data_IF_186717281030
#
_entry.id   IF_186717281030
#
_cell.length_a   1.000
_cell.length_b   1.000
_cell.length_c   1.000
_cell.angle_alpha   90.00
_cell.angle_beta   90.00
_cell.angle_gamma   90.00
#
_symmetry.space_group_name_H-M   'P 1'
#
loop_
_entity.id
_entity.type
_entity.pdbx_description
1 polymer ?
#
# COMPACT_ATOMS: atom_id res chain seq x y z
N UNK A 1 18.90 -12.63 3.40
CA UNK A 1 18.35 -12.02 1.84
C UNK A 1 17.08 -13.01 1.66
N UNK A 2 16.18 -12.35 1.08
CA UNK A 2 15.16 -13.23 0.87
C UNK A 2 15.39 -12.89 -0.91
N UNK A 3 16.03 -13.66 -1.74
CA UNK A 3 16.50 -13.69 -3.16
C UNK A 3 15.15 -13.86 -4.01
N UNK A 4 14.28 -13.05 -4.65
CA UNK A 4 13.24 -13.60 -5.13
C UNK A 4 12.24 -12.28 -5.78
N UNK A 5 11.40 -12.14 -6.38
CA UNK A 5 10.59 -10.92 -6.36
C UNK A 5 9.57 -10.04 -5.49
N UNK A 6 9.60 -8.42 -6.29
CA UNK A 6 8.75 -7.92 -5.11
C UNK A 6 7.87 -7.51 -5.92
N UNK A 7 6.54 -7.85 -5.37
CA UNK A 7 5.30 -7.07 -5.97
C UNK A 7 4.93 -5.96 -4.86
N UNK A 8 4.99 -4.72 -6.04
CA UNK A 8 4.30 -3.45 -5.37
C UNK A 8 3.18 -3.12 -5.77
N UNK A 9 2.31 -2.65 -4.87
CA UNK A 9 0.94 -3.15 -4.46
C UNK A 9 0.11 -1.35 -4.11
N UNK A 10 0.28 -0.95 -5.48
CA UNK A 10 -0.09 0.80 -4.82
C UNK A 10 -1.47 0.83 -3.98
N UNK A 11 -1.82 2.25 -3.83
CA UNK A 11 -2.77 2.34 -2.69
C UNK A 11 -4.53 2.57 -3.76
N UNK A 12 -5.43 2.06 -3.32
CA UNK A 12 -6.38 2.37 -3.96
C UNK A 12 -7.01 3.85 -4.28
N UNK A 13 -6.58 4.38 -4.36
CA UNK A 13 -6.68 6.01 -3.94
C UNK A 13 -5.42 6.88 -5.23
N UNK A 14 -4.88 6.03 -5.61
CA UNK A 14 -3.59 6.52 -6.44
C UNK A 14 -3.29 5.13 -7.18
N UNK A 15 -2.54 5.64 -8.38
CA UNK A 15 -2.20 4.82 -9.41
C UNK A 15 -0.80 4.32 -9.07
N UNK A 16 -0.15 3.03 -10.05
CA UNK A 16 1.43 2.80 -9.92
C UNK A 16 1.91 4.36 -9.67
N UNK A 17 2.04 5.36 -10.50
CA UNK A 17 2.81 6.42 -10.83
C UNK A 17 3.75 6.93 -9.40
N UNK A 18 2.52 6.22 -8.34
CA UNK A 18 3.04 7.01 -6.80
C UNK A 18 4.65 5.99 -6.02
N UNK A 19 4.85 4.96 -6.97
CA UNK A 19 5.70 4.11 -7.37
C UNK A 19 7.36 5.28 -7.56
N UNK A 20 7.11 6.00 -8.42
CA UNK A 20 8.05 6.31 -9.27
C UNK A 20 9.23 5.57 -9.93
N UNK A 21 10.34 6.02 -9.74
CA UNK A 21 11.41 5.06 -9.97
C UNK A 21 12.08 4.04 -9.37
N UNK A 22 11.39 3.90 -8.42
CA UNK A 22 11.53 2.82 -7.13
C UNK A 22 11.94 1.19 -8.06
N UNK A 23 10.28 0.82 -8.80
CA UNK A 23 10.74 -0.34 -8.98
C UNK A 23 12.09 -0.17 -9.86
N UNK A 24 12.64 0.49 -10.49
CA UNK A 24 13.66 0.33 -11.58
C UNK A 24 15.03 0.04 -10.47
N UNK A 25 15.21 1.18 -9.78
CA UNK A 25 16.11 0.95 -8.44
C UNK A 25 15.93 -0.15 -7.82
N UNK A 26 14.81 -0.97 -7.87
CA UNK A 26 14.90 -2.48 -7.18
C UNK A 26 15.57 -3.33 -8.22
N UNK A 27 15.13 -2.94 -9.75
CA UNK A 27 16.25 -3.83 -10.80
C UNK A 27 17.55 -3.98 -11.31
N UNK A 28 17.71 -2.68 -10.48
CA UNK A 28 19.62 -2.59 -10.69
C UNK A 28 19.94 -3.16 -9.21
N UNK A 29 19.36 -3.45 -7.98
CA UNK A 29 19.73 -4.36 -7.40
C UNK A 29 19.48 -5.78 -7.83
N UNK A 30 19.27 -6.44 -9.08
CA UNK A 30 18.84 -7.69 -9.68
C UNK A 30 17.59 -8.20 -9.06
N UNK A 31 16.43 -7.55 -8.83
CA UNK A 31 15.46 -8.02 -8.32
C UNK A 31 14.38 -8.14 -8.81
N UNK A 32 14.01 -8.93 -8.85
CA UNK A 32 12.67 -9.14 -9.99
C UNK A 32 11.47 -8.65 -9.28
N UNK A 33 10.93 -7.61 -10.05
CA UNK A 33 9.79 -6.22 -9.85
C UNK A 33 8.27 -6.00 -10.20
N UNK A 34 7.22 -6.81 -10.00
CA UNK A 34 6.06 -6.42 -11.00
C UNK A 34 5.32 -5.73 -10.14
N UNK A 35 4.81 -4.70 -10.70
CA UNK A 35 4.31 -3.29 -10.41
C UNK A 35 2.61 -3.84 -10.57
N UNK A 36 1.69 -3.72 -9.87
CA UNK A 36 0.78 -3.80 -9.73
C UNK A 36 -0.16 -2.54 -10.10
N UNK A 37 -0.95 -2.53 -11.50
CA UNK A 37 -1.43 -1.45 -12.25
C UNK A 37 -3.21 -1.95 -12.07
N UNK A 38 -3.25 -1.29 -10.69
CA UNK A 38 -4.94 -1.96 -10.63
C UNK A 38 -5.86 -0.78 -11.27
N UNK A 39 -6.36 -1.10 -12.17
CA UNK A 39 -7.23 0.18 -13.17
C UNK A 39 -8.92 -0.43 -12.39
N UNK A 40 -9.12 0.03 -11.46
CA UNK A 40 -10.33 -0.12 -10.41
C UNK A 40 -11.87 -0.12 -11.00
N UNK A 41 -12.47 -1.06 -10.52
CA UNK A 41 -13.97 -1.11 -11.22
C UNK A 41 -14.34 0.45 -10.20
N UNK A 42 -15.17 1.22 -10.80
CA UNK A 42 -15.87 2.51 -10.40
C UNK A 42 -17.14 1.96 -9.05
N UNK A 43 -17.28 0.72 -9.25
CA UNK A 43 -18.66 -0.24 -8.96
C UNK A 43 -18.30 -0.92 -7.19
N UNK A 44 -18.57 -1.19 -6.01
CA UNK A 44 -19.07 -1.83 -5.22
C UNK A 44 -19.23 -3.01 -5.70
N UNK A 45 -18.75 -4.71 -5.03
CA UNK A 45 -17.48 -4.23 -3.85
C UNK A 45 -16.20 -3.96 -4.24
N UNK A 46 -15.50 -2.96 -4.20
CA UNK A 46 -14.36 -2.04 -4.49
C UNK A 46 -13.23 -2.59 -4.28
N UNK A 47 -13.03 -3.32 -2.84
CA UNK A 47 -11.86 -4.14 -2.23
C UNK A 47 -12.01 -5.39 -2.96
N UNK A 48 -13.01 -6.28 -3.46
CA UNK A 48 -12.79 -7.46 -4.19
C UNK A 48 -12.47 -7.30 -5.60
N UNK A 49 -13.07 -6.01 -5.95
CA UNK A 49 -12.99 -5.64 -7.62
C UNK A 49 -11.28 -5.93 -7.98
N UNK A 50 -10.66 -4.72 -6.43
CA UNK A 50 -9.21 -4.78 -6.63
C UNK A 50 -8.12 -5.66 -5.95
N UNK A 51 -8.30 -6.82 -5.42
CA UNK A 51 -7.86 -7.94 -5.21
C UNK A 51 -7.86 -8.73 -5.98
N UNK A 52 -9.14 -9.30 -6.86
CA UNK A 52 -8.92 -10.02 -8.24
C UNK A 52 -8.57 -9.24 -9.43
N UNK A 53 -8.55 -7.56 -9.99
CA UNK A 53 -7.55 -7.27 -10.54
C UNK A 53 -6.08 -7.49 -10.15
N UNK A 54 -5.14 -7.18 -8.72
CA UNK A 54 -3.85 -7.37 -8.55
C UNK A 54 -3.96 -9.23 -8.80
N UNK A 55 -4.30 -9.71 -8.30
CA UNK A 55 -3.88 -11.21 -8.15
C UNK A 55 -3.83 -11.91 -9.86
N UNK A 56 -4.85 -11.45 -10.56
CA UNK A 56 -4.52 -11.63 -11.94
C UNK A 56 -3.33 -11.09 -12.70
N UNK A 57 -2.82 -10.37 -12.35
CA UNK A 57 -1.57 -9.27 -13.08
C UNK A 57 -0.43 -9.99 -12.05
N UNK A 58 -0.57 -10.35 -11.29
CA UNK A 58 0.40 -11.06 -10.32
C UNK A 58 0.68 -13.00 -11.14
N UNK A 59 -0.43 -12.89 -11.10
CA UNK A 59 -0.14 -14.62 -12.06
C UNK A 59 -0.26 -14.43 -13.29
N UNK A 60 -0.24 -13.91 -14.07
CA UNK A 60 -0.21 -12.78 -15.39
C UNK A 60 1.66 -12.89 -15.75
N UNK A 61 1.91 -11.84 -14.71
CA UNK A 61 3.42 -11.75 -14.29
C UNK A 61 4.58 -12.65 -14.33
N UNK A 62 3.88 -13.68 -13.47
CA UNK A 62 5.09 -15.15 -13.27
C UNK A 62 6.15 -14.71 -12.57
N UNK A 63 6.04 -14.01 -11.39
CA UNK A 63 7.08 -13.15 -10.76
C UNK A 63 8.13 -14.83 -10.20
N UNK A 64 9.43 -14.47 -9.84
CA UNK A 64 10.53 -15.21 -9.36
C UNK A 64 9.89 -15.54 -8.26
N UNK A 65 9.73 -17.01 -7.84
CA UNK A 65 9.85 -17.20 -6.07
C UNK A 65 10.64 -16.99 -5.32
N UNK A 66 10.91 -16.83 -3.97
CA UNK A 66 9.74 -16.41 -3.23
C UNK A 66 9.57 -15.07 -3.80
N UNK A 67 8.12 -14.71 -3.32
CA UNK A 67 7.32 -13.76 -3.47
C UNK A 67 7.15 -12.37 -2.25
N UNK A 68 8.10 -11.05 -2.20
CA UNK A 68 7.14 -10.65 -1.12
C UNK A 68 6.28 -9.14 -1.66
N UNK A 69 5.04 -9.43 -0.82
CA UNK A 69 3.78 -8.02 -1.26
C UNK A 69 4.98 -7.19 -0.68
N UNK A 70 4.43 -5.84 -1.26
CA UNK A 70 5.29 -4.97 -0.72
C UNK A 70 3.89 -3.90 -0.68
N UNK A 71 3.06 -3.29 0.22
CA UNK A 71 1.69 -2.28 0.01
C UNK A 71 2.16 -0.97 0.57
N UNK A 72 1.47 -0.06 -0.17
CA UNK A 72 2.02 1.28 -0.16
C UNK A 72 0.29 1.77 0.56
N UNK A 73 0.30 2.49 1.89
CA UNK A 73 -0.50 3.25 2.46
C UNK A 73 -1.93 2.41 2.28
N UNK A 74 -3.12 2.77 1.88
CA UNK A 74 -4.55 2.05 1.66
C UNK A 74 -4.35 0.57 1.59
N UNK A 75 -3.79 -0.24 0.56
CA UNK A 75 -3.24 -1.18 0.02
C UNK A 75 -2.86 -2.27 0.96
N UNK A 76 -2.31 -1.93 2.36
CA UNK A 76 -1.80 -2.59 3.22
C UNK A 76 -2.97 -3.79 3.63
N UNK A 77 -4.57 -3.13 3.73
CA UNK A 77 -5.60 -4.03 4.56
C UNK A 77 -6.08 -4.85 3.24
N UNK A 78 -5.06 -5.11 2.30
CA UNK A 78 -6.18 -5.73 1.34
C UNK A 78 -4.85 -7.00 0.55
N UNK A 79 -3.62 -6.81 1.68
CA UNK A 79 -2.31 -8.12 1.24
C UNK A 79 -2.93 -8.99 2.06
N UNK A 80 -3.83 -9.45 2.90
CA UNK A 80 -4.81 -10.89 3.36
C UNK A 80 -5.26 -11.35 2.16
N UNK A 81 -6.25 -10.70 1.93
CA UNK A 81 -6.84 -11.60 0.67
C UNK A 81 -6.32 -11.76 -0.33
N UNK A 82 -5.28 -10.85 -0.85
CA UNK A 82 -4.50 -10.83 -2.21
C UNK A 82 -3.74 -12.30 -1.82
N UNK A 83 -3.11 -11.80 -0.63
CA UNK A 83 -2.24 -13.98 0.02
C UNK A 83 -2.95 -14.49 -0.60
N UNK A 84 -4.09 -15.13 0.28
CA UNK A 84 -4.86 -16.02 0.41
C UNK A 84 -5.26 -16.39 -0.89
N UNK A 85 -5.64 -15.48 -1.98
CA UNK A 85 -6.14 -16.12 -3.31
C UNK A 85 -4.80 -16.27 -4.14
N UNK A 86 -3.59 -15.76 -3.64
CA UNK A 86 -2.48 -16.26 -4.22
C UNK A 86 -1.94 -18.00 -2.99
N UNK A 87 -2.30 -18.22 -2.59
CA UNK A 87 -1.70 -19.50 -1.70
C UNK A 87 -1.96 -20.53 -2.23
N UNK A 88 -1.48 -21.44 -2.20
CA UNK A 88 -1.16 -22.68 -2.33
C UNK A 88 -0.64 -23.02 -3.93
N UNK A 89 -0.41 -21.96 -4.46
CA UNK A 89 0.43 -21.50 -6.21
C UNK A 89 2.08 -21.45 -6.16
N UNK A 90 2.01 -21.31 -6.98
CA UNK A 90 3.65 -20.54 -7.64
C UNK A 90 4.31 -19.40 -6.56
N UNK A 91 3.31 -19.02 -6.94
CA UNK A 91 3.33 -17.37 -6.41
C UNK A 91 2.89 -16.84 -4.97
N UNK A 92 2.87 -17.93 -4.51
CA UNK A 92 2.86 -17.69 -2.53
C UNK A 92 3.68 -16.39 -2.12
N UNK A 93 2.87 -15.73 -1.55
CA UNK A 93 3.75 -14.65 -0.45
C UNK A 93 4.55 -15.78 0.70
N UNK A 94 5.85 -15.11 0.72
CA UNK A 94 7.41 -15.28 1.97
C UNK A 94 7.42 -14.24 2.58
N UNK A 95 6.74 -13.19 2.46
CA UNK A 95 7.34 -12.05 3.61
C UNK A 95 6.04 -10.65 3.13
N UNK A 96 5.39 -10.40 3.71
CA UNK A 96 4.30 -8.53 3.75
C UNK A 96 5.71 -7.84 3.87
N UNK A 97 5.57 -6.78 3.46
CA UNK A 97 5.85 -5.43 3.34
C UNK A 97 4.52 -3.85 3.95
N UNK A 98 4.64 -3.75 4.74
CA UNK A 98 3.65 -2.32 4.88
C UNK A 98 4.71 -0.85 4.52
N UNK A 99 4.76 -0.12 3.73
CA UNK A 99 5.41 0.90 3.00
C UNK A 99 4.41 2.08 3.94
N UNK A 100 4.54 2.99 4.54
CA UNK A 100 3.34 3.79 5.13
C UNK A 100 2.21 3.10 5.17
N UNK A 101 1.65 1.91 5.03
CA UNK A 101 0.56 1.19 5.04
C UNK A 101 -0.47 1.48 6.48
N UNK A 102 -1.62 0.99 5.97
CA UNK A 102 -2.87 0.59 7.22
C UNK A 102 -2.40 -0.68 7.57
N UNK A 103 -2.93 -1.01 8.93
CA UNK A 103 -2.45 -2.66 9.04
C UNK A 103 -4.00 -3.37 8.53
N UNK A 104 -4.38 -4.78 8.15
CA UNK A 104 -5.65 -5.33 8.62
C UNK A 104 -5.87 -5.85 9.72
N UNK A 105 -7.17 -5.10 9.99
CA UNK A 105 -7.42 -5.24 11.26
C UNK A 105 -8.72 -6.20 11.41
N UNK A 106 -9.29 -7.38 12.42
CA UNK A 106 -10.16 -8.32 12.78
C UNK A 106 -11.26 -7.37 12.61
N UNK A 107 -12.55 -8.41 12.42
CA UNK A 107 -13.84 -7.90 12.06
C UNK A 107 -14.02 -6.85 11.04
N UNK A 108 -13.72 -7.22 9.93
CA UNK A 108 -14.34 -6.42 8.19
C UNK A 108 -14.34 -4.77 8.80
N UNK A 109 -13.27 -4.17 9.09
CA UNK A 109 -13.32 -2.94 9.42
C UNK A 109 -13.80 -1.82 7.86
N UNK A 110 -14.18 -0.93 7.95
CA UNK A 110 -14.32 -0.22 6.74
C UNK A 110 -12.85 0.96 6.81
N UNK A 111 -12.60 1.48 5.67
CA UNK A 111 -11.22 2.28 5.44
C UNK A 111 -11.92 3.55 6.30
N UNK A 112 -13.12 4.16 7.00
CA UNK A 112 -13.57 5.55 7.79
C UNK A 112 -12.92 4.49 9.43
N UNK A 113 -13.29 3.41 9.85
CA UNK A 113 -12.96 2.84 10.62
C UNK A 113 -11.24 2.59 11.09
N UNK A 114 -10.54 2.14 10.19
CA UNK A 114 -8.92 2.17 9.88
C UNK A 114 -8.39 3.88 10.16
N UNK A 115 -9.04 4.86 9.33
CA UNK A 115 -8.29 6.43 9.90
C UNK A 115 -9.35 6.91 11.27
N UNK A 116 -10.17 5.84 12.28
CA UNK A 116 -10.53 6.26 12.97
C UNK A 116 -9.39 5.59 14.45
N UNK A 117 -8.74 4.75 13.79
CA UNK A 117 -7.75 4.42 14.60
C UNK A 117 -6.78 4.71 14.82
N UNK A 118 -6.01 6.01 13.73
CA UNK A 118 -4.98 6.44 12.99
C UNK A 118 -5.06 7.86 14.30
N UNK A 119 -6.81 7.95 15.16
CA UNK A 119 -6.37 9.06 15.84
C UNK A 119 -7.49 9.90 15.33
N UNK A 120 -8.18 9.87 14.35
CA UNK A 120 -8.81 10.81 13.47
C UNK A 120 -9.80 11.54 14.38
N UNK A 121 -9.90 12.52 14.86
CA UNK A 121 -10.57 13.45 15.22
C UNK A 121 -10.80 14.40 14.16
N UNK A 122 -10.45 14.50 12.97
CA UNK A 122 -11.23 15.06 11.61
C UNK A 122 -12.24 13.55 10.94
N UNK A 123 -12.30 12.56 11.22
CA UNK A 123 -12.58 11.45 10.66
C UNK A 123 -14.19 11.33 10.65
N UNK A 124 -14.82 12.19 11.44
CA UNK A 124 -16.28 12.22 11.67
C UNK A 124 -16.57 14.09 10.68
N UNK A 125 -15.96 14.60 10.75
CA UNK A 125 -15.94 15.31 9.44
C UNK A 125 -15.78 14.95 7.81
N UNK A 126 -14.60 14.16 7.89
CA UNK A 126 -13.93 13.95 6.64
C UNK A 126 -15.46 12.75 6.19
N UNK A 127 -15.82 11.92 7.17
CA UNK A 127 -17.27 11.35 6.94
C UNK A 127 -18.21 11.78 6.26
N UNK A 128 -18.35 13.02 7.45
CA UNK A 128 -19.68 13.96 6.70
C UNK A 128 -19.51 14.80 5.62
N UNK A 129 -18.45 15.09 5.27
CA UNK A 129 -18.32 15.54 3.87
C UNK A 129 -18.28 14.53 2.91
N UNK A 130 -17.57 13.36 3.00
CA UNK A 130 -18.24 12.39 1.93
C UNK A 130 -19.54 12.41 1.75
N UNK A 131 -20.37 12.01 2.64
CA UNK A 131 -21.62 11.93 2.37
C UNK A 131 -22.54 12.95 1.92
N UNK A 132 -21.62 14.25 1.82
CA UNK A 132 -22.10 15.11 1.32
C UNK A 132 -22.19 15.34 -0.22
N UNK A 133 -21.08 14.38 -0.89
CA UNK A 133 -21.31 14.36 -2.03
C UNK A 133 -19.40 14.80 -2.42
N UNK A 134 -18.74 14.99 -1.68
CA UNK A 134 -17.33 15.04 -1.36
C UNK A 134 -16.50 14.24 -2.09
N UNK A 135 -15.33 14.18 -3.03
CA UNK A 135 -14.63 12.68 -2.99
C UNK A 135 -13.21 13.00 -2.98
N UNK A 136 -12.39 11.75 -2.51
CA UNK A 136 -11.01 12.51 -2.15
C UNK A 136 -9.91 10.88 -3.10
N UNK A 137 -9.13 11.43 -3.24
CA UNK A 137 -8.16 12.38 -2.88
C UNK A 137 -8.68 13.81 -4.37
N UNK A 138 -8.46 14.75 -3.79
CA UNK A 138 -8.56 15.49 -5.19
C UNK A 138 -7.51 16.71 -4.52
N UNK A 139 -6.21 16.05 -4.89
CA UNK A 139 -5.08 16.78 -4.62
C UNK A 139 -4.24 17.35 -5.62
N UNK A 140 -4.22 18.48 -5.96
CA UNK A 140 -3.48 19.36 -7.02
C UNK A 140 -1.91 19.29 -7.28
N UNK A 141 -1.12 19.78 -8.20
CA UNK A 141 0.39 19.55 -8.44
C UNK A 141 0.87 20.97 -7.68
N UNK A 142 -0.36 22.21 -7.09
CA UNK A 142 0.64 22.97 -6.32
C UNK A 142 0.69 22.20 -4.93
N UNK A 143 -0.42 21.72 -4.43
CA UNK A 143 -0.79 20.86 -3.15
C UNK A 143 0.36 19.89 -2.76
N UNK A 144 0.71 19.52 -3.62
CA UNK A 144 1.84 18.31 -3.74
C UNK A 144 3.54 18.90 -3.40
N UNK A 145 3.31 20.69 -3.75
CA UNK A 145 4.90 20.69 -4.41
C UNK A 145 6.17 20.19 -2.94
N UNK A 146 5.72 20.53 -1.94
CA UNK A 146 6.17 20.31 -0.62
C UNK A 146 6.26 18.80 -0.28
N UNK A 147 5.81 17.93 -0.98
CA UNK A 147 5.67 16.67 -0.95
C UNK A 147 6.62 15.59 -1.87
N UNK A 148 6.35 15.94 -2.98
CA UNK A 148 6.78 15.52 -4.00
C UNK A 148 8.11 16.75 -4.81
N UNK A 149 9.16 17.04 -4.61
CA UNK A 149 9.73 18.13 -5.38
C UNK A 149 9.54 18.36 -6.94
N UNK A 150 10.11 16.74 -7.86
CA UNK A 150 9.82 17.04 -8.76
C UNK A 150 8.57 17.11 -9.28
N UNK A 151 8.82 18.04 -10.55
CA UNK A 151 7.14 18.27 -11.69
C UNK A 151 6.73 17.61 -12.30
N UNK A 152 7.28 16.79 -13.16
CA UNK A 152 6.98 15.78 -13.83
C UNK A 152 6.31 14.64 -12.74
N UNK A 153 6.98 14.50 -11.70
CA UNK A 153 6.84 13.17 -10.65
C UNK A 153 5.20 13.61 -10.36
N UNK A 154 5.10 15.15 -9.76
CA UNK A 154 3.92 15.58 -9.42
C UNK A 154 2.29 15.23 -10.47
N UNK A 155 2.85 16.13 -11.35
CA UNK A 155 1.87 15.38 -12.50
C UNK A 155 1.40 14.26 -12.84
N UNK A 156 1.92 13.47 -12.93
CA UNK A 156 2.20 11.65 -13.47
C UNK A 156 1.03 11.49 -11.70
N UNK A 157 1.58 11.73 -10.66
CA UNK A 157 1.21 11.39 -9.42
C UNK A 157 -0.38 11.81 -9.44
N UNK A 158 -0.69 13.37 -9.65
CA UNK A 158 -2.01 13.78 -9.82
C UNK A 158 -2.65 13.01 -10.65
N UNK A 159 -2.40 12.58 -12.10
CA UNK A 159 -3.08 12.27 -13.23
C UNK A 159 -3.58 10.71 -12.83
N UNK A 160 -2.49 9.87 -11.99
CA UNK A 160 -2.86 9.02 -11.70
C UNK A 160 -3.67 8.36 -10.24
N UNK A 161 -4.35 9.69 -9.77
CA UNK A 161 -5.01 9.90 -8.34
C UNK A 161 -6.44 9.08 -8.98
N UNK A 162 -7.28 8.40 -8.33
CA UNK A 162 -8.49 7.90 -8.15
C UNK A 162 -9.44 8.50 -6.68
N UNK A 163 -9.93 9.33 -7.46
CA UNK A 163 -10.89 9.97 -6.29
C UNK A 163 -12.25 8.78 -5.89
N UNK A 164 -12.57 8.82 -4.79
CA UNK A 164 -13.48 8.07 -3.99
C UNK A 164 -14.94 8.54 -3.28
N UNK A 165 -15.77 8.40 -3.34
CA UNK A 165 -16.95 8.93 -2.39
C UNK A 165 -16.84 7.61 -1.70
N UNK A 166 -18.16 8.23 -0.37
CA UNK A 166 -18.83 7.79 0.88
C UNK A 166 -18.28 6.25 0.63
N UNK A 167 -19.39 5.60 -0.08
CA UNK A 167 -19.64 4.15 -0.76
C UNK A 167 -17.96 3.47 -0.64
N UNK A 168 -17.11 4.00 -1.20
CA UNK A 168 -15.91 3.48 -0.95
C UNK A 168 -15.25 3.22 0.43
N UNK A 169 -15.01 4.16 1.20
CA UNK A 169 -14.68 4.66 2.41
C UNK A 169 -15.41 3.53 3.34
N UNK A 170 -16.96 3.52 3.82
CA UNK A 170 -18.01 2.91 4.54
C UNK A 170 -17.69 1.15 3.83
N UNK A 171 -16.88 1.01 2.89
CA UNK A 171 -17.18 -0.55 2.95
C UNK A 171 -16.67 -1.50 3.52
N UNK A 172 -17.01 -2.55 3.87
CA UNK A 172 -16.82 -3.62 4.76
C UNK A 172 -15.39 -4.53 4.26
N UNK A 173 -14.07 -3.96 4.56
CA UNK A 173 -12.99 -4.54 3.74
C UNK A 173 -13.02 -5.86 4.10
N UNK A 174 -12.28 -6.93 3.45
CA UNK A 174 -12.47 -8.58 3.52
C UNK A 174 -11.37 -9.00 4.28
N UNK A 175 -11.66 -9.96 5.43
CA UNK A 175 -10.98 -10.30 6.50
C UNK A 175 -10.19 -12.48 5.88
N UNK A 176 -9.59 -12.13 6.10
CA UNK A 176 -8.25 -13.75 5.76
C UNK A 176 -8.47 -14.40 7.22
N UNK A 177 -9.06 -15.47 7.47
CA UNK A 177 -8.65 -16.41 8.56
C UNK A 177 -7.35 -17.20 8.01
N UNK A 178 -6.24 -16.69 9.28
CA UNK A 178 -4.89 -17.57 9.10
C UNK A 178 -3.75 -16.73 8.92
N UNK A 179 -3.98 -15.76 8.90
CA UNK A 179 -3.10 -14.50 8.07
C UNK A 179 -2.36 -13.85 9.59
N UNK A 180 -1.37 -13.48 9.72
CA UNK A 180 -0.56 -13.63 8.56
C UNK A 180 0.22 -15.09 8.36
N UNK A 181 0.31 -15.38 7.08
CA UNK A 181 1.27 -17.26 7.17
C UNK A 181 2.40 -17.05 6.26
N UNK A 182 3.41 -15.44 7.15
CA UNK A 182 4.91 -15.67 6.48
C UNK A 182 5.02 -14.01 7.45
N UNK A 183 6.71 -14.09 7.78
CA UNK A 183 7.28 -12.86 7.99
C UNK A 183 6.21 -11.77 7.57
N UNK A 184 6.03 -10.51 8.31
CA UNK A 184 5.68 -9.20 8.25
C UNK A 184 7.12 -7.99 8.92
N UNK A 185 6.84 -7.05 8.10
CA UNK A 185 7.91 -5.95 8.49
C UNK A 185 6.63 -4.50 8.28
N UNK A 186 7.37 -3.46 8.85
CA UNK A 186 7.08 -1.91 8.80
C UNK A 186 8.18 -0.96 8.38
N UNK A 187 7.56 -0.54 7.35
CA UNK A 187 8.42 0.37 6.85
C UNK A 187 7.82 1.87 6.95
N UNK A 188 7.74 2.68 7.93
CA UNK A 188 7.99 3.89 8.53
C UNK A 188 8.26 4.99 7.59
N UNK A 189 7.85 5.69 6.60
CA UNK A 189 8.25 7.22 5.77
C UNK A 189 7.57 8.33 6.76
N UNK A 190 6.75 8.26 7.02
CA UNK A 190 5.78 9.40 7.08
C UNK A 190 5.40 9.43 8.63
N UNK A 191 5.52 10.23 9.86
CA UNK A 191 4.46 10.73 11.34
C UNK A 191 3.33 10.23 11.21
N UNK A 192 2.24 10.77 9.82
CA UNK A 192 0.92 10.10 9.89
C UNK A 192 0.97 8.99 10.00
N UNK A 193 1.34 7.80 10.01
CA UNK A 193 1.71 6.56 10.27
C UNK A 193 2.11 5.68 11.30
N UNK A 194 2.61 6.56 12.81
CA UNK A 194 2.97 6.13 13.51
C UNK A 194 2.18 5.59 14.60
N UNK A 195 0.91 5.44 14.47
CA UNK A 195 0.32 4.94 15.30
C UNK A 195 0.03 3.30 14.49
N UNK A 196 0.50 3.05 13.40
CA UNK A 196 0.81 2.12 12.67
C UNK A 196 2.25 0.58 13.03
N UNK A 197 3.23 1.90 13.16
CA UNK A 197 4.19 1.75 13.75
C UNK A 197 3.99 0.86 15.41
N UNK A 198 3.16 1.59 16.17
CA UNK A 198 2.79 1.07 17.41
C UNK A 198 2.15 0.00 17.41
N UNK A 199 1.27 -0.70 16.29
CA UNK A 199 0.50 -1.90 16.07
C UNK A 199 1.62 -2.87 15.76
N UNK A 200 2.65 -2.79 14.71
CA UNK A 200 3.67 -3.21 14.33
C UNK A 200 4.16 -3.96 15.30
N UNK A 201 4.78 -3.11 16.09
CA UNK A 201 5.60 -3.04 17.45
C UNK A 201 4.85 -4.02 18.20
N UNK A 202 3.94 -3.99 18.82
CA UNK A 202 3.37 -4.90 19.36
C UNK A 202 2.91 -6.19 18.83
N UNK A 203 2.73 -6.49 17.79
CA UNK A 203 2.93 -7.32 16.87
C UNK A 203 4.11 -8.22 16.67
N UNK A 204 5.51 -7.39 17.43
CA UNK A 204 6.92 -7.95 17.06
C UNK A 204 7.41 -8.24 15.51
N UNK A 205 6.37 -7.05 14.96
CA UNK A 205 7.51 -7.16 13.19
C UNK A 205 8.56 -6.20 13.71
N UNK A 206 9.58 -6.56 12.70
CA UNK A 206 10.82 -5.93 12.17
C UNK A 206 10.33 -4.55 11.82
N UNK A 207 10.94 -3.23 11.93
CA UNK A 207 10.51 -1.98 11.90
C UNK A 207 11.50 -1.07 11.32
N UNK A 208 11.76 -0.29 10.28
CA UNK A 208 12.53 0.65 9.64
C UNK A 208 11.57 1.81 10.00
N UNK A 209 12.45 2.86 10.41
CA UNK A 209 11.81 4.32 10.19
C UNK A 209 12.95 5.35 9.38
N UNK A 210 12.35 6.18 8.50
CA UNK A 210 12.47 6.85 7.88
C UNK A 210 11.53 8.38 8.04
N UNK A 211 12.51 9.53 7.91
CA UNK A 211 11.42 10.70 7.77
C UNK A 211 11.69 11.10 6.10
N UNK A 212 10.99 10.69 5.06
CA UNK A 212 11.00 11.10 3.41
C UNK A 212 9.46 11.57 3.47
N UNK A 213 8.94 11.77 3.79
CA UNK A 213 7.23 11.50 3.97
C UNK A 213 6.72 10.18 3.17
N UNK A 214 5.24 10.56 3.00
CA UNK A 214 4.27 9.83 2.59
C UNK A 214 4.58 9.22 0.97
N UNK A 215 5.00 9.92 0.36
CA UNK A 215 5.53 9.62 -1.04
C UNK A 215 6.74 9.69 -1.04
N UNK A 216 7.65 9.00 -0.81
CA UNK A 216 8.85 8.65 -0.57
C UNK A 216 9.40 7.61 -1.96
N UNK A 217 8.69 6.79 -1.88
CA UNK A 217 8.88 5.51 -3.05
C UNK A 217 9.24 7.14 -4.34
N UNK A 218 8.38 8.19 -4.40
CA UNK A 218 8.54 8.52 -5.42
C UNK A 218 9.65 9.71 -5.52
N UNK A 219 9.70 10.53 -4.06
CA UNK A 219 10.48 11.69 -4.08
C UNK A 219 11.77 11.01 -3.61
N UNK A 220 12.15 10.25 -2.96
CA UNK A 220 13.45 9.78 -2.48
C UNK A 220 13.57 7.86 -3.32
N UNK A 221 13.63 7.63 -4.43
CA UNK A 221 13.42 6.13 -4.69
C UNK A 221 14.71 5.46 -4.02
N UNK A 222 15.61 6.23 -4.42
CA UNK A 222 17.15 5.27 -3.08
C UNK A 222 16.98 5.51 -2.08
N UNK A 223 16.66 6.29 -0.99
CA UNK A 223 16.41 6.14 0.35
C UNK A 223 15.31 5.24 0.49
N UNK A 224 14.51 4.74 -0.08
CA UNK A 224 13.44 3.92 -0.01
C UNK A 224 13.44 3.05 -0.24
N UNK A 225 14.13 2.53 -1.47
CA UNK A 225 14.97 1.15 -1.95
C UNK A 225 15.91 0.45 -0.83
N UNK A 226 16.84 1.38 0.00
CA UNK A 226 17.82 1.69 0.94
C UNK A 226 16.98 0.66 1.82
N UNK A 227 16.36 1.51 2.40
CA UNK A 227 15.01 0.77 3.67
C UNK A 227 14.54 0.01 3.72
N UNK A 228 13.78 -0.13 2.40
CA UNK A 228 13.26 -1.31 1.88
C UNK A 228 13.83 -2.86 1.79
N UNK A 229 15.10 -2.49 1.77
CA UNK A 229 16.42 -3.80 1.72
C UNK A 229 16.62 -4.39 2.57
N UNK A 230 16.84 -2.91 4.48
CA UNK A 230 17.43 -3.17 5.22
C UNK A 230 16.40 -4.13 5.82
N UNK A 231 15.20 -3.73 5.73
CA UNK A 231 13.51 -4.13 6.54
C UNK A 231 13.72 -5.28 5.78
N UNK A 232 14.08 -5.99 4.36
CA UNK A 232 13.64 -7.46 4.15
C UNK A 232 14.46 -8.67 4.36
N UNK A 233 15.43 -7.57 5.16
CA UNK A 233 17.21 -8.38 5.47
C UNK A 233 16.63 -9.26 6.47
N UNK A 234 15.93 -8.38 6.97
CA UNK A 234 14.90 -8.82 8.45
C UNK A 234 14.22 -9.95 8.66
N UNK A 235 13.23 -9.97 7.45
CA UNK A 235 12.50 -10.81 7.28
C UNK A 235 12.81 -12.05 6.60
#
# INVERSE_FOLDING_TARGET
>A
MIAGSYVLVHSPLTGPAAWGQLPDRLRDEQIDVVVVDVDDDDEPPFADGYVRQAVAQIVDAQPAAPIVLVAHSGAGALLPPIAAALHGGKQSARGYVFLDAVLPLPGQPSRLDLLQEEGGGFVAAFAASLRAGSWFPTWTVDELADIVPDAEDRVALVQSLRPRGHDFFSEPLPTTGGWPDAPCGYLRMSAAYDHWVGVAGQLGWPIVARDLGHFAALADPEATRDALLELTGSL
#
